data_IF_076735599692
#
_entry.id   IF_076735599692
#
_cell.length_a   1.000
_cell.length_b   1.000
_cell.length_c   1.000
_cell.angle_alpha   90.00
_cell.angle_beta   90.00
_cell.angle_gamma   90.00
#
_symmetry.space_group_name_H-M   'P 1'
#
loop_
_entity.id
_entity.type
_entity.pdbx_description
1 polymer ?
#
# COMPACT_ATOMS: atom_id res chain seq x y z
N UNK A 1 12.57 7.96 22.32
CA UNK A 1 12.70 6.14 21.95
C UNK A 1 13.82 6.12 21.02
N UNK A 2 15.22 5.33 20.80
CA UNK A 2 15.68 5.13 19.86
C UNK A 2 15.29 4.65 18.58
N UNK A 3 16.05 4.20 17.58
CA UNK A 3 15.68 3.56 16.00
C UNK A 3 15.69 2.37 16.54
N UNK A 4 16.37 1.38 17.23
CA UNK A 4 16.19 0.05 17.35
C UNK A 4 14.72 -0.35 18.04
N UNK A 5 14.84 0.35 19.05
CA UNK A 5 13.28 0.25 20.16
C UNK A 5 11.56 0.55 19.40
N UNK A 6 12.57 1.35 18.62
CA UNK A 6 10.51 1.44 17.60
C UNK A 6 11.15 0.43 16.43
N UNK A 7 11.78 -0.12 15.84
CA UNK A 7 12.17 -1.25 14.92
C UNK A 7 11.55 -2.21 15.47
N UNK A 8 11.96 -2.70 16.75
CA UNK A 8 11.36 -3.87 17.43
C UNK A 8 9.98 -3.94 17.69
N UNK A 9 9.88 -2.59 18.12
CA UNK A 9 8.38 -2.63 18.41
C UNK A 9 7.21 -3.11 16.80
N UNK A 10 8.08 -2.53 15.84
CA UNK A 10 7.47 -2.44 14.12
C UNK A 10 7.07 -4.01 13.86
N UNK A 11 8.59 -4.93 14.25
CA UNK A 11 9.02 -5.82 13.89
C UNK A 11 7.67 -7.24 14.71
N UNK A 12 7.56 -6.50 16.13
CA UNK A 12 6.41 -7.30 16.36
C UNK A 12 5.15 -7.47 16.34
N UNK A 13 4.72 -5.90 16.21
CA UNK A 13 3.63 -5.54 15.56
C UNK A 13 3.32 -6.79 14.12
N UNK A 14 4.30 -6.57 13.12
CA UNK A 14 4.02 -7.12 12.23
C UNK A 14 3.70 -9.02 12.44
N UNK A 15 5.11 -9.48 13.14
CA UNK A 15 4.80 -10.68 13.93
C UNK A 15 3.49 -11.58 14.03
N UNK A 16 2.70 -10.33 14.79
CA UNK A 16 1.60 -10.68 15.72
C UNK A 16 0.37 -10.61 15.01
N UNK A 17 0.42 -9.80 13.87
CA UNK A 17 -0.61 -9.75 12.97
C UNK A 17 -1.72 -10.57 11.99
N UNK A 18 -2.99 -10.29 12.44
CA UNK A 18 -3.38 -11.56 11.55
C UNK A 18 -3.60 -10.86 10.16
N UNK A 19 -3.25 -11.59 9.19
CA UNK A 19 -3.62 -11.79 7.30
C UNK A 19 -4.59 -10.23 6.91
N UNK A 20 -5.76 -10.32 7.65
CA UNK A 20 -6.55 -8.64 7.49
C UNK A 20 -5.42 -7.20 7.89
N UNK A 21 -4.92 -7.75 8.83
CA UNK A 21 -4.15 -6.97 9.79
C UNK A 21 -2.64 -6.30 8.80
N UNK A 22 -2.03 -7.30 8.42
CA UNK A 22 -1.22 -7.40 7.22
C UNK A 22 -1.52 -6.65 5.99
N UNK A 23 -2.42 -7.28 5.51
CA UNK A 23 -3.06 -6.43 3.96
C UNK A 23 -3.01 -4.64 4.49
N UNK A 24 -3.87 -3.96 5.87
CA UNK A 24 -4.03 -2.91 6.07
C UNK A 24 -2.08 -2.26 6.12
N UNK A 25 -1.14 -2.93 6.55
CA UNK A 25 -0.38 -2.39 6.95
C UNK A 25 0.61 -2.51 5.42
N UNK A 26 0.19 -3.20 4.61
CA UNK A 26 0.78 -2.84 3.36
C UNK A 26 -0.08 -1.46 2.88
N UNK A 27 -1.44 -1.21 2.79
CA UNK A 27 -1.66 -0.24 2.36
C UNK A 27 -0.96 1.04 2.78
N UNK A 28 -0.72 1.06 4.19
CA UNK A 28 -0.05 2.34 4.97
C UNK A 28 1.03 2.49 4.34
N UNK A 29 2.01 1.46 4.39
CA UNK A 29 3.28 1.19 3.85
C UNK A 29 3.15 2.15 2.33
N UNK A 30 2.45 1.67 1.59
CA UNK A 30 2.32 2.23 0.18
C UNK A 30 1.71 3.77 -0.23
N UNK A 31 1.38 3.80 0.90
CA UNK A 31 0.72 5.57 1.25
C UNK A 31 2.10 6.30 1.74
N UNK A 32 2.88 5.74 2.72
CA UNK A 32 3.85 6.48 3.29
C UNK A 32 4.76 5.91 2.40
N UNK A 33 5.03 5.79 1.58
CA UNK A 33 6.00 5.59 0.07
C UNK A 33 6.14 6.59 -0.92
N UNK A 34 4.60 6.75 -1.01
CA UNK A 34 3.97 7.30 -2.36
C UNK A 34 4.59 8.82 -1.49
N UNK A 35 3.82 9.50 -0.52
CA UNK A 35 4.33 10.81 0.12
C UNK A 35 5.59 11.19 0.58
N UNK A 36 6.28 9.66 0.50
CA UNK A 36 8.32 10.30 0.61
C UNK A 36 8.29 10.83 -0.57
N UNK A 37 7.79 10.16 -1.22
CA UNK A 37 8.49 9.91 -3.44
C UNK A 37 8.02 11.88 -3.85
N UNK A 38 6.53 12.32 -3.23
CA UNK A 38 6.31 13.25 -3.74
C UNK A 38 7.37 14.53 -3.00
N UNK A 39 7.35 14.08 -1.78
CA UNK A 39 8.75 15.16 -1.08
C UNK A 39 9.84 14.91 -1.72
N UNK A 40 10.62 13.99 -2.16
CA UNK A 40 11.47 13.62 -3.05
C UNK A 40 11.70 14.48 -4.54
N UNK A 41 10.88 14.12 -5.35
CA UNK A 41 10.35 14.74 -6.21
C UNK A 41 10.36 16.48 -5.99
N UNK A 42 9.67 16.65 -5.17
CA UNK A 42 9.44 18.59 -5.07
C UNK A 42 10.70 19.27 -4.82
N UNK A 43 12.05 18.00 -3.90
CA UNK A 43 12.91 18.59 -3.62
C UNK A 43 14.21 18.39 -4.34
N UNK A 44 13.61 17.79 -5.85
CA UNK A 44 14.51 17.54 -6.68
C UNK A 44 15.12 15.71 -6.65
N UNK A 45 15.51 15.18 -5.28
CA UNK A 45 15.80 14.28 -5.27
C UNK A 45 15.69 12.96 -6.14
N UNK A 46 15.86 12.65 -7.14
CA UNK A 46 15.08 11.80 -7.74
C UNK A 46 15.67 10.35 -7.56
N UNK A 47 16.56 9.91 -6.95
CA UNK A 47 17.31 8.87 -6.31
C UNK A 47 16.05 8.65 -5.40
N UNK A 48 15.77 9.50 -4.35
CA UNK A 48 14.75 9.16 -3.29
C UNK A 48 13.70 8.73 -3.78
N UNK A 49 12.96 9.85 -4.59
CA UNK A 49 11.91 9.41 -5.46
C UNK A 49 11.80 8.28 -5.98
N UNK A 50 12.74 7.45 -6.85
CA UNK A 50 12.59 6.20 -7.18
C UNK A 50 12.70 5.36 -6.74
N UNK A 51 13.30 5.29 -5.58
CA UNK A 51 13.44 4.38 -4.64
C UNK A 51 12.20 3.64 -3.73
N UNK A 52 11.23 5.00 -3.17
CA UNK A 52 10.09 4.61 -2.98
C UNK A 52 8.83 4.70 -3.38
N UNK A 53 8.87 5.33 -5.05
CA UNK A 53 8.26 4.62 -5.68
C UNK A 53 7.78 2.81 -5.97
N UNK A 54 9.29 2.60 -6.02
CA UNK A 54 9.44 1.05 -6.70
C UNK A 54 9.11 0.46 -5.08
N UNK A 55 9.29 0.86 -3.75
CA UNK A 55 8.40 -0.01 -2.78
C UNK A 55 7.22 0.34 -2.94
N UNK A 56 6.56 1.49 -3.60
CA UNK A 56 5.36 1.26 -3.45
C UNK A 56 4.58 0.44 -4.42
N UNK A 57 5.30 0.50 -5.70
CA UNK A 57 5.09 -0.50 -6.46
C UNK A 57 5.36 -2.09 -6.27
N UNK A 58 6.30 -2.43 -5.43
CA UNK A 58 6.34 -3.51 -4.97
C UNK A 58 4.99 -3.95 -3.48
N UNK A 59 4.60 -3.59 -3.28
CA UNK A 59 3.63 -3.49 -2.02
C UNK A 59 2.23 -3.70 -2.77
N UNK A 60 2.10 -2.96 -3.94
CA UNK A 60 1.13 -2.98 -4.95
C UNK A 60 1.31 -4.38 -5.58
N UNK A 61 2.13 -4.61 -5.72
CA UNK A 61 2.16 -6.50 -6.47
C UNK A 61 1.95 -7.52 -5.77
N UNK A 62 2.86 -7.15 -4.15
CA UNK A 62 1.81 -8.39 -2.85
C UNK A 62 0.20 -8.38 -2.72
N UNK A 63 0.20 -7.26 -2.80
CA UNK A 63 -1.83 -7.10 -2.43
C UNK A 63 -1.94 -7.96 -3.43
N UNK A 64 -1.64 -7.76 -5.16
CA UNK A 64 -2.51 -8.62 -6.25
C UNK A 64 -1.99 -9.73 -5.90
N UNK A 65 -1.10 -10.21 -5.66
CA UNK A 65 -0.50 -11.81 -5.39
C UNK A 65 -1.27 -12.45 -3.87
N UNK A 66 -1.52 -11.85 -2.79
CA UNK A 66 -2.46 -12.34 -1.84
C UNK A 66 -3.34 -11.79 -2.24
N UNK A 67 -4.48 -11.51 -3.21
CA UNK A 67 -5.85 -11.69 -3.20
C UNK A 67 -6.23 -12.76 -3.62
N UNK A 68 -7.12 -13.06 -2.73
CA UNK A 68 -8.06 -14.53 -2.73
C UNK A 68 -9.07 -14.61 -3.93
N UNK A 69 -8.77 -14.98 -4.62
CA UNK A 69 -9.65 -15.50 -5.93
C UNK A 69 -11.25 -15.98 -5.11
N UNK A 70 -10.91 -16.25 -4.43
CA UNK A 70 -12.64 -16.95 -4.09
C UNK A 70 -13.17 -15.82 -3.52
N UNK A 71 -12.49 -14.44 -3.12
CA UNK A 71 -13.40 -13.48 -2.62
C UNK A 71 -14.53 -13.00 -4.28
N UNK A 72 -15.78 -12.67 -3.90
CA UNK A 72 -16.58 -12.38 -4.68
C UNK A 72 -16.08 -11.35 -5.80
N UNK A 73 -15.21 -10.13 -5.06
CA UNK A 73 -15.21 -8.82 -5.80
C UNK A 73 -13.78 -8.99 -5.89
N UNK A 74 -12.86 -9.87 -5.97
CA UNK A 74 -11.66 -10.22 -6.21
C UNK A 74 -10.87 -9.51 -7.72
N UNK A 75 -11.82 -9.73 -8.79
CA UNK A 75 -11.63 -8.77 -10.42
C UNK A 75 -11.68 -7.39 -9.84
N UNK A 76 -12.54 -7.09 -9.09
CA UNK A 76 -12.40 -5.61 -9.09
C UNK A 76 -11.18 -5.01 -8.50
N UNK A 77 -10.90 -5.26 -7.56
CA UNK A 77 -9.46 -5.46 -6.38
C UNK A 77 -8.53 -4.97 -7.46
N UNK A 78 -8.95 -6.68 -8.42
CA UNK A 78 -7.20 -6.46 -9.08
C UNK A 78 -7.30 -5.80 -10.57
N UNK A 79 -8.55 -4.96 -10.74
CA UNK A 79 -8.58 -3.91 -11.91
C UNK A 79 -7.92 -2.72 -11.38
N UNK A 80 -8.11 -2.42 -10.06
CA UNK A 80 -7.90 -1.35 -9.14
C UNK A 80 -6.40 -1.21 -8.95
N UNK A 81 -5.70 -2.47 -8.49
CA UNK A 81 -4.23 -2.71 -8.06
C UNK A 81 -3.66 -2.70 -9.45
N UNK A 82 -4.15 -2.82 -10.54
CA UNK A 82 -3.49 -2.64 -11.71
C UNK A 82 -3.43 -1.17 -12.55
N UNK A 83 -4.47 -0.62 -12.29
CA UNK A 83 -3.97 0.84 -12.40
C UNK A 83 -3.40 1.63 -11.54
N UNK A 84 -3.47 1.32 -10.08
CA UNK A 84 -2.64 1.84 -9.26
C UNK A 84 -1.00 1.78 -9.38
N UNK A 85 -0.68 0.59 -10.04
CA UNK A 85 0.64 0.04 -10.39
C UNK A 85 0.90 0.75 -11.64
N UNK A 86 0.19 0.54 -12.71
CA UNK A 86 0.44 1.47 -14.20
C UNK A 86 0.55 2.99 -13.59
N UNK A 87 -0.01 3.21 -12.60
CA UNK A 87 0.03 5.28 -12.57
C UNK A 87 1.52 5.03 -11.73
N UNK A 88 1.65 4.06 -11.06
CA UNK A 88 2.86 4.67 -10.15
C UNK A 88 4.42 4.31 -11.16
N UNK A 89 4.07 3.70 -11.87
CA UNK A 89 5.40 3.33 -13.25
C UNK A 89 5.40 4.26 -14.04
N UNK A 90 4.17 4.71 -14.52
CA UNK A 90 4.30 6.30 -15.19
C UNK A 90 4.85 7.32 -14.46
N UNK A 91 4.42 7.60 -13.25
CA UNK A 91 5.14 8.46 -12.10
C UNK A 91 6.30 9.02 -12.06
N UNK A 92 6.89 6.87 -12.01
CA UNK A 92 8.67 7.12 -11.31
C UNK A 92 9.31 7.64 -12.85
N UNK A 93 8.67 7.03 -13.87
CA UNK A 93 9.27 7.18 -15.27
C UNK A 93 9.03 8.95 -15.57
N UNK A 94 7.99 9.72 -15.34
CA UNK A 94 8.19 11.22 -15.65
C UNK A 94 8.37 12.34 -13.93
N UNK A 95 8.38 11.42 -13.45
CA UNK A 95 8.67 11.97 -11.67
C UNK A 95 7.83 13.28 -11.56
N UNK A 96 6.25 13.15 -11.69
CA UNK A 96 5.55 13.84 -11.63
C UNK A 96 4.33 13.69 -10.60
N UNK A 97 4.45 14.52 -9.33
CA UNK A 97 3.73 14.63 -8.05
C UNK A 97 2.50 14.13 -8.62
N UNK A 98 1.80 15.03 -9.56
CA UNK A 98 -0.14 14.63 -10.10
C UNK A 98 0.07 13.30 -10.29
N UNK A 99 0.84 12.49 -11.18
CA UNK A 99 0.96 11.17 -10.93
C UNK A 99 0.66 10.51 -10.11
N UNK A 100 1.84 10.59 -9.35
CA UNK A 100 2.01 10.20 -7.61
C UNK A 100 0.77 10.29 -7.07
N UNK A 101 0.17 11.21 -6.82
CA UNK A 101 -0.91 11.87 -6.29
C UNK A 101 -2.55 10.78 -6.60
N UNK A 102 -2.43 10.71 -8.13
CA UNK A 102 -3.60 9.93 -8.63
C UNK A 102 -3.57 8.74 -7.91
N UNK A 103 -2.42 7.65 -8.37
CA UNK A 103 -2.25 6.57 -7.65
C UNK A 103 -2.58 6.97 -5.78
N UNK A 104 -2.25 7.68 -5.26
CA UNK A 104 -2.21 7.68 -4.28
C UNK A 104 -3.80 8.23 -3.48
N UNK A 105 -4.38 8.30 -4.28
CA UNK A 105 -5.88 8.32 -4.11
C UNK A 105 -6.80 7.29 -4.05
N UNK A 106 -6.07 6.46 -5.02
CA UNK A 106 -6.73 5.25 -5.09
C UNK A 106 -6.33 4.19 -3.71
N UNK A 107 -5.24 4.31 -3.60
CA UNK A 107 -4.68 3.61 -2.54
C UNK A 107 -5.23 3.61 -1.19
N UNK A 108 -5.41 5.04 -0.89
CA UNK A 108 -6.40 5.35 0.06
C UNK A 108 -7.83 5.28 0.09
N UNK A 109 -8.36 5.27 -0.89
CA UNK A 109 -9.63 4.68 -1.35
C UNK A 109 -9.95 3.27 -0.76
N UNK A 110 -8.83 2.44 -1.35
CA UNK A 110 -8.84 0.82 -0.97
C UNK A 110 -8.87 0.49 0.37
N UNK A 111 -7.30 1.65 0.81
CA UNK A 111 -7.16 1.13 2.46
C UNK A 111 -8.82 1.42 2.96
N UNK A 112 -9.35 2.12 2.93
CA UNK A 112 -10.80 2.57 3.83
C UNK A 112 -11.55 1.59 3.31
N UNK A 113 -12.23 0.96 1.60
CA UNK A 113 -12.26 0.48 1.82
C UNK A 113 -12.31 -1.11 2.83
N UNK A 114 -11.26 -1.57 2.80
CA UNK A 114 -10.79 -2.62 3.63
C UNK A 114 -10.99 -2.81 4.81
N UNK A 115 -11.03 -0.91 5.50
CA UNK A 115 -11.52 -0.95 6.93
C UNK A 115 -12.49 -1.26 7.16
N UNK A 116 -13.03 -0.93 6.28
CA UNK A 116 -14.74 -1.36 6.47
C UNK A 116 -14.96 -2.66 5.92
N UNK A 117 -14.44 -3.53 5.75
CA UNK A 117 -14.77 -4.81 5.56
C UNK A 117 -14.27 -5.22 6.74
N UNK A 118 -12.87 -4.74 7.19
CA UNK A 118 -12.24 -5.61 9.04
C UNK A 118 -13.58 -5.33 10.00
N UNK A 119 -14.33 -4.12 9.65
CA UNK A 119 -15.30 -3.72 10.68
C UNK A 119 -16.58 -4.76 10.51
N UNK A 120 -16.64 -4.90 9.15
CA UNK A 120 -18.34 -5.75 9.12
C UNK A 120 -17.75 -6.94 9.09
N UNK A 121 -16.57 -7.64 9.41
CA UNK A 121 -16.50 -9.15 9.20
C UNK A 121 -16.43 -9.23 11.33
N UNK A 122 -17.67 -10.07 11.73
CA UNK A 122 -17.68 -10.52 12.92
C UNK A 122 -16.19 -11.22 13.49
N UNK A 123 -16.05 -11.05 14.71
CA UNK A 123 -15.23 -11.12 15.81
C UNK A 123 -14.86 -12.38 15.49
N UNK A 124 -13.46 -13.20 15.46
CA UNK A 124 -13.16 -14.41 15.22
C UNK A 124 -13.30 -15.28 14.05
N UNK A 125 -14.10 -14.28 12.95
CA UNK A 125 -14.29 -14.74 11.56
C UNK A 125 -13.09 -14.55 10.99
N UNK A 126 -12.72 -15.71 9.97
CA UNK A 126 -11.98 -15.25 9.10
C UNK A 126 -11.76 -13.98 7.95
N UNK A 127 -11.01 -13.07 7.61
CA UNK A 127 -11.18 -12.31 7.19
C UNK A 127 -11.19 -12.27 5.65
N UNK A 128 -12.14 -12.04 4.48
CA UNK A 128 -11.43 -12.32 2.83
C UNK A 128 -10.53 -11.59 2.79
N UNK A 129 -9.58 -12.39 1.78
CA UNK A 129 -8.61 -11.22 1.63
C UNK A 129 -8.10 -11.43 0.01
#
# INVERSE_FOLDING_TARGET
MNQDTINAYQRNAILTASPAELTLMLYDGAIKFCNIAIIGIEKKDMEKAHVNLKKAQDIITELRVTLDRKYPVWEDFDRVYDYIYRRLVDANMHKDVSEVEDALKYIREMRDTWKEVMKAAPAGSKQPK
#
